data_IF_365343915596
#
_entry.id   IF_365343915596
#
_cell.length_a   1.000
_cell.length_b   1.000
_cell.length_c   1.000
_cell.angle_alpha   90.00
_cell.angle_beta   90.00
_cell.angle_gamma   90.00
#
_symmetry.space_group_name_H-M   'P 1'
#
loop_
_entity.id
_entity.type
_entity.pdbx_description
1 polymer ?
#
# COMPACT_ATOMS: atom_id res chain seq x y z
N UNK A 1 -13.61 15.22 -27.94
CA UNK A 1 -12.83 15.57 -26.96
C UNK A 1 -11.43 15.18 -26.90
N UNK A 2 -11.04 13.91 -27.39
CA UNK A 2 -9.99 12.93 -27.17
C UNK A 2 -9.12 13.85 -28.62
N UNK A 3 -9.54 13.95 -29.45
CA UNK A 3 -8.16 14.72 -30.59
C UNK A 3 -8.09 15.79 -30.32
N UNK A 4 -8.90 17.06 -29.28
CA UNK A 4 -8.29 18.47 -28.82
C UNK A 4 -7.36 17.98 -27.85
N UNK A 5 -7.21 17.15 -26.58
CA UNK A 5 -6.11 16.88 -25.89
C UNK A 5 -4.89 16.89 -26.15
N UNK A 6 -3.97 17.44 -25.44
CA UNK A 6 -2.94 17.59 -24.89
C UNK A 6 -1.98 16.79 -24.08
N UNK A 7 -1.16 15.61 -24.36
CA UNK A 7 -0.65 14.49 -23.75
C UNK A 7 0.02 15.24 -22.67
N UNK A 8 -0.18 15.06 -21.02
CA UNK A 8 0.83 15.39 -20.19
C UNK A 8 1.96 14.63 -19.75
N UNK A 9 2.61 15.13 -20.34
CA UNK A 9 4.39 13.75 -20.32
C UNK A 9 5.33 14.82 -19.52
N UNK A 10 4.94 15.97 -19.38
CA UNK A 10 6.74 16.72 -18.99
C UNK A 10 6.76 17.17 -17.46
N UNK A 11 7.65 16.82 -16.32
CA UNK A 11 7.63 17.43 -15.51
C UNK A 11 6.69 18.72 -15.14
N UNK A 12 7.06 19.45 -16.06
CA UNK A 12 6.22 21.21 -16.17
C UNK A 12 4.84 20.98 -16.76
N UNK A 13 4.63 20.05 -17.48
CA UNK A 13 3.16 20.33 -17.61
C UNK A 13 2.37 19.32 -16.45
N UNK A 14 3.20 18.29 -15.45
CA UNK A 14 2.59 17.78 -14.19
C UNK A 14 2.47 18.83 -12.92
N UNK A 15 3.37 19.85 -13.24
CA UNK A 15 3.58 20.57 -11.97
C UNK A 15 2.44 21.62 -12.27
N UNK A 16 2.52 22.10 -13.73
CA UNK A 16 1.09 22.88 -13.81
C UNK A 16 -0.44 22.25 -13.52
N UNK A 17 -0.74 21.23 -13.92
CA UNK A 17 -2.15 20.65 -13.66
C UNK A 17 -2.20 20.41 -11.83
N UNK A 18 -0.75 19.92 -11.64
CA UNK A 18 -1.30 20.17 -9.84
C UNK A 18 -1.18 21.54 -8.90
N UNK A 19 -0.51 22.73 -9.47
CA UNK A 19 -1.04 23.98 -9.38
C UNK A 19 -2.26 24.62 -9.59
N UNK A 20 -2.89 24.25 -10.72
CA UNK A 20 -3.87 24.90 -11.08
C UNK A 20 -5.19 23.92 -10.39
N UNK A 21 -4.83 22.49 -9.77
CA UNK A 21 -5.69 22.03 -9.06
C UNK A 21 -5.37 22.18 -7.57
N UNK A 22 -4.96 22.29 -6.78
CA UNK A 22 -4.10 22.72 -5.74
C UNK A 22 -4.58 24.23 -5.44
N UNK A 23 -4.74 25.37 -5.65
CA UNK A 23 -4.15 26.98 -6.42
C UNK A 23 -2.92 27.43 -5.83
N UNK A 24 -1.81 26.52 -5.88
CA UNK A 24 -0.43 26.37 -5.09
C UNK A 24 0.34 26.03 -5.69
N UNK A 25 1.78 26.67 -6.16
CA UNK A 25 2.90 26.36 -7.49
C UNK A 25 3.58 25.69 -6.57
N UNK A 26 3.99 25.53 -5.41
CA UNK A 26 5.13 24.57 -4.34
C UNK A 26 4.15 23.49 -4.48
N UNK A 27 3.13 23.38 -4.15
CA UNK A 27 1.92 21.98 -4.21
C UNK A 27 2.54 21.19 -5.55
N UNK A 28 1.97 21.88 -6.37
CA UNK A 28 2.18 21.18 -8.55
C UNK A 28 3.64 21.11 -8.10
N UNK A 29 4.49 21.58 -8.15
CA UNK A 29 5.75 21.70 -8.31
C UNK A 29 6.54 20.41 -7.45
N UNK A 30 6.29 19.99 -6.18
CA UNK A 30 6.73 18.96 -5.01
C UNK A 30 5.55 17.35 -5.65
N UNK A 31 4.71 17.35 -6.60
CA UNK A 31 3.67 16.23 -7.09
C UNK A 31 4.52 16.07 -7.84
N UNK A 32 4.98 16.98 -9.05
CA UNK A 32 5.75 16.55 -10.12
C UNK A 32 7.06 15.97 -9.48
N UNK A 33 7.74 16.86 -9.06
CA UNK A 33 9.01 16.07 -8.12
C UNK A 33 8.93 14.42 -7.67
N UNK A 34 7.60 13.99 -6.66
CA UNK A 34 7.57 13.03 -6.45
C UNK A 34 7.08 12.19 -7.55
N UNK A 35 6.45 12.57 -8.75
CA UNK A 35 6.15 11.63 -9.69
C UNK A 35 7.52 10.80 -10.86
N UNK A 36 8.20 12.34 -10.64
CA UNK A 36 9.49 12.20 -11.53
C UNK A 36 10.18 10.91 -11.01
N UNK A 37 10.29 11.08 -8.87
CA UNK A 37 11.26 10.23 -8.26
C UNK A 37 10.64 8.56 -8.66
N UNK A 38 9.50 8.74 -8.38
CA UNK A 38 8.96 6.90 -8.27
C UNK A 38 8.36 6.42 -9.40
N UNK A 39 7.93 7.40 -10.49
CA UNK A 39 7.81 6.95 -12.18
C UNK A 39 5.64 7.36 -11.80
N UNK A 40 5.37 7.34 -12.90
CA UNK A 40 4.02 7.53 -13.07
C UNK A 40 2.86 7.02 -12.20
N UNK A 41 2.77 5.36 -12.27
CA UNK A 41 2.26 4.29 -11.69
C UNK A 41 2.95 4.36 -10.04
N UNK A 42 4.40 5.30 -9.95
CA UNK A 42 4.44 5.22 -8.22
C UNK A 42 3.67 5.67 -7.30
N UNK A 43 3.88 5.18 -5.77
CA UNK A 43 2.79 5.77 -4.82
C UNK A 43 3.15 6.85 -4.20
N UNK A 44 2.29 7.27 -4.35
CA UNK A 44 2.67 8.81 -3.34
C UNK A 44 1.83 8.82 -1.62
N UNK A 45 2.37 9.26 -1.06
CA UNK A 45 1.33 9.42 0.30
C UNK A 45 1.67 10.55 0.83
N UNK A 46 0.53 11.04 1.37
CA UNK A 46 0.80 12.61 1.87
C UNK A 46 1.01 12.52 3.43
N UNK A 47 1.66 12.86 4.80
CA UNK A 47 1.65 12.75 6.03
C UNK A 47 1.43 13.98 6.63
N UNK A 48 1.41 13.92 7.83
CA UNK A 48 1.63 15.23 8.85
C UNK A 48 3.01 15.25 9.21
N UNK A 49 4.15 15.82 8.64
CA UNK A 49 5.42 16.92 8.62
C UNK A 49 5.62 17.64 10.19
N UNK A 50 6.26 17.73 10.30
CA UNK A 50 6.84 18.48 12.01
C UNK A 50 7.64 19.71 11.94
N UNK A 51 7.62 20.45 10.56
CA UNK A 51 7.90 21.85 10.19
C UNK A 51 6.86 22.60 9.61
N UNK A 52 7.46 23.57 8.95
CA UNK A 52 6.22 23.94 8.43
C UNK A 52 6.81 23.93 6.74
N UNK A 53 5.99 23.73 6.03
CA UNK A 53 6.55 23.64 4.29
C UNK A 53 6.22 22.26 3.99
N UNK A 54 6.77 21.88 2.54
CA UNK A 54 6.34 20.73 2.30
C UNK A 54 7.62 20.01 2.18
N UNK A 55 8.38 18.68 2.57
CA UNK A 55 9.30 18.02 2.57
C UNK A 55 8.94 17.03 2.01
N UNK A 56 9.74 16.16 0.95
CA UNK A 56 9.90 15.06 0.28
C UNK A 56 10.42 13.48 0.85
N UNK A 57 10.32 12.86 1.00
CA UNK A 57 11.30 11.38 1.29
C UNK A 57 10.98 10.60 0.94
N UNK A 58 11.80 9.41 0.00
CA UNK A 58 11.57 8.09 -0.27
C UNK A 58 11.86 7.10 0.48
N UNK A 59 10.89 6.10 0.59
CA UNK A 59 11.27 5.47 1.36
C UNK A 59 10.59 4.33 0.67
N UNK A 60 11.29 2.85 1.21
CA UNK A 60 10.65 1.69 0.96
C UNK A 60 9.35 1.24 1.11
N UNK A 61 8.80 0.75 0.11
CA UNK A 61 7.16 0.27 0.14
C UNK A 61 6.86 0.19 -1.33
N UNK A 62 5.19 0.02 -1.10
CA UNK A 62 4.21 -0.62 -2.62
C UNK A 62 3.15 -0.40 -2.27
N UNK A 63 2.24 0.32 -3.65
CA UNK A 63 0.99 0.09 -3.38
C UNK A 63 0.71 -1.14 -4.43
N UNK A 64 -0.51 -1.42 -4.29
CA UNK A 64 -1.58 -2.08 -5.06
C UNK A 64 -2.67 -2.28 -5.00
N UNK A 65 -3.63 -2.63 -6.27
CA UNK A 65 -4.52 -2.64 -6.79
C UNK A 65 -5.95 -3.51 -5.74
N UNK A 66 -6.04 -3.35 -4.60
CA UNK A 66 -6.68 -4.03 -3.51
C UNK A 66 -7.28 -3.21 -2.56
N UNK A 67 -8.46 -3.14 -2.15
CA UNK A 67 -8.72 -2.33 -0.94
C UNK A 67 -9.04 -2.95 0.48
N UNK A 68 -9.79 -2.94 1.39
CA UNK A 68 -10.58 -3.51 2.61
C UNK A 68 -11.57 -4.48 2.05
N UNK A 69 -12.01 -5.88 2.66
CA UNK A 69 -12.99 -6.76 2.41
C UNK A 69 -14.51 -5.96 2.78
N UNK A 70 -14.20 -4.91 3.76
CA UNK A 70 -15.30 -4.53 4.13
C UNK A 70 -15.31 -3.09 4.92
N UNK A 71 -16.26 -1.99 4.25
CA UNK A 71 -15.89 -0.51 4.79
C UNK A 71 -16.34 -0.75 6.54
N UNK A 72 -16.67 -1.38 7.01
CA UNK A 72 -16.67 -1.28 8.43
C UNK A 72 -14.97 -1.36 8.64
N UNK A 73 -13.76 -1.93 7.99
CA UNK A 73 -12.46 -1.76 8.69
C UNK A 73 -11.83 -0.45 7.96
N UNK A 74 -12.61 0.84 7.77
CA UNK A 74 -12.07 2.39 8.01
C UNK A 74 -12.14 2.92 9.10
N UNK A 75 -11.19 3.24 9.47
CA UNK A 75 -10.35 3.88 10.90
C UNK A 75 -11.07 5.35 10.56
N UNK A 76 -10.98 6.40 9.35
CA UNK A 76 -11.81 7.33 8.87
C UNK A 76 -12.31 6.89 8.34
N UNK A 77 -13.97 7.12 8.92
CA UNK A 77 -14.96 7.10 8.56
C UNK A 77 -15.73 8.24 7.30
N UNK A 78 -15.14 9.24 7.55
CA UNK A 78 -14.79 10.67 6.51
C UNK A 78 -14.30 10.19 5.09
N UNK A 79 -13.49 9.91 5.34
CA UNK A 79 -12.42 9.65 3.99
C UNK A 79 -12.27 8.09 3.35
N UNK A 80 -13.33 6.67 4.38
CA UNK A 80 -13.00 5.82 4.42
C UNK A 80 -12.04 4.96 4.08
N UNK A 81 -11.19 5.54 4.43
CA UNK A 81 -9.66 4.85 4.69
C UNK A 81 -9.40 4.38 6.11
N UNK A 82 -8.52 3.22 5.72
CA UNK A 82 -7.95 2.77 7.21
C UNK A 82 -6.67 2.98 6.99
N UNK A 83 -6.08 4.30 8.68
CA UNK A 83 -4.74 4.11 8.60
C UNK A 83 -4.34 3.10 9.88
N UNK A 84 -3.01 2.65 9.42
CA UNK A 84 -2.42 1.20 10.48
C UNK A 84 -1.33 2.18 10.84
N UNK A 85 -0.70 2.62 12.14
CA UNK A 85 0.54 2.80 12.35
C UNK A 85 1.21 1.82 13.31
N UNK A 86 2.28 1.39 12.77
CA UNK A 86 3.34 0.38 13.22
C UNK A 86 2.34 -1.27 13.28
N UNK A 87 1.58 -1.18 11.51
CA UNK A 87 0.94 -2.63 12.00
C UNK A 87 1.58 -3.79 11.58
N UNK A 88 1.37 -5.04 12.39
CA UNK A 88 1.44 -6.66 11.56
C UNK A 88 1.08 -6.69 10.82
N UNK A 89 1.52 -7.37 9.35
CA UNK A 89 1.12 -7.39 8.32
C UNK A 89 1.12 -9.51 8.24
N UNK A 90 0.26 -10.46 8.15
CA UNK A 90 0.13 -11.33 8.00
C UNK A 90 -0.29 -11.70 6.32
N UNK A 91 0.70 -12.37 5.82
CA UNK A 91 0.43 -13.15 4.43
C UNK A 91 0.48 -14.22 4.11
N UNK A 92 -1.07 -14.68 3.50
CA UNK A 92 -1.42 -16.42 3.35
C UNK A 92 -1.96 -16.37 1.76
N UNK A 93 -1.39 -17.22 1.34
CA UNK A 93 -2.02 -17.86 0.01
C UNK A 93 -3.14 -18.56 0.32
N UNK A 94 -3.82 -18.68 1.43
CA UNK A 94 -4.89 -19.23 1.61
C UNK A 94 -6.17 -18.28 1.91
N UNK A 95 -7.49 -19.28 1.80
CA UNK A 95 -8.93 -18.57 2.34
C UNK A 95 -8.94 -18.85 4.01
N UNK A 96 -9.37 -17.68 4.03
CA UNK A 96 -9.64 -17.78 6.14
C UNK A 96 -11.43 -17.73 6.05
N UNK A 97 -11.49 -18.55 6.41
CA UNK A 97 -13.55 -19.12 6.50
C UNK A 97 -13.43 -19.50 7.69
N UNK A 98 -12.49 -19.72 9.27
CA UNK A 98 -12.75 -20.28 10.05
C UNK A 98 -11.80 -19.23 11.16
N UNK A 99 -12.07 -19.18 11.79
CA UNK A 99 -11.35 -17.78 12.66
C UNK A 99 -10.45 -18.64 13.96
N UNK A 100 -10.90 -19.90 14.04
CA UNK A 100 -10.06 -20.96 14.97
C UNK A 100 -8.40 -20.87 15.06
N UNK A 101 -8.58 -21.45 13.41
CA UNK A 101 -6.64 -21.54 13.24
C UNK A 101 -5.78 -20.04 13.54
N UNK A 102 -6.47 -18.64 13.53
CA UNK A 102 -6.32 -17.66 14.01
C UNK A 102 -5.91 -17.24 15.50
N UNK A 103 -6.46 -17.63 16.00
CA UNK A 103 -6.75 -17.13 17.37
C UNK A 103 -5.62 -16.72 18.21
N UNK A 104 -4.67 -18.14 18.30
CA UNK A 104 -3.06 -17.78 19.13
C UNK A 104 -2.27 -16.72 18.66
N UNK A 105 -2.80 -15.96 17.20
CA UNK A 105 -2.00 -14.99 16.44
C UNK A 105 -2.81 -13.90 16.76
N UNK A 106 -4.12 -14.08 16.98
CA UNK A 106 -4.95 -12.89 17.20
C UNK A 106 -5.16 -12.35 19.05
N UNK A 107 -4.98 -13.45 19.66
CA UNK A 107 -4.50 -12.81 21.26
C UNK A 107 -3.11 -12.09 21.30
N UNK A 108 -1.97 -12.51 20.47
CA UNK A 108 -0.88 -12.18 20.69
C UNK A 108 -0.63 -10.61 20.32
N UNK A 109 -1.58 -10.34 19.20
CA UNK A 109 -1.45 -9.41 18.21
C UNK A 109 -2.34 -8.07 19.62
N UNK A 110 -3.48 -8.75 19.92
CA UNK A 110 -3.94 -8.14 21.05
C UNK A 110 -3.43 -7.31 21.50
N UNK A 111 -2.50 -8.19 22.86
CA UNK A 111 -1.66 -8.25 23.64
C UNK A 111 -0.44 -7.05 23.86
N UNK A 112 0.03 -7.18 21.92
CA UNK A 112 0.62 -6.15 21.96
C UNK A 112 0.03 -4.73 21.74
N UNK A 113 -1.01 -4.65 21.46
CA UNK A 113 -1.47 -3.25 21.42
C UNK A 113 -1.42 -2.95 19.78
N UNK A 114 -0.78 -3.50 18.85
CA UNK A 114 -0.35 -2.81 17.77
C UNK A 114 -1.50 -3.45 16.79
N UNK A 115 -2.03 -2.77 15.40
CA UNK A 115 -2.71 -3.23 14.54
C UNK A 115 -2.64 -4.15 13.74
N UNK A 116 -3.35 -4.98 13.01
CA UNK A 116 -2.72 -6.13 12.28
C UNK A 116 -3.33 -6.27 10.60
N UNK A 117 -2.81 -6.11 10.01
CA UNK A 117 -3.29 -6.16 8.32
C UNK A 117 -3.22 -7.42 8.27
N UNK A 118 -4.48 -8.88 7.34
CA UNK A 118 -4.38 -9.50 7.10
C UNK A 118 -4.67 -9.41 5.44
N UNK A 119 -3.66 -10.23 4.82
CA UNK A 119 -3.69 -10.46 3.46
C UNK A 119 -3.92 -11.14 2.65
N UNK A 120 -4.61 -12.26 2.43
CA UNK A 120 -5.20 -13.77 2.49
C UNK A 120 -5.91 -13.90 0.82
N UNK A 121 -6.24 -15.14 0.68
CA UNK A 121 -6.50 -14.91 -0.89
C UNK A 121 -8.49 -14.57 -0.54
N UNK A 122 -8.88 -15.07 0.02
CA UNK A 122 -10.15 -14.32 1.14
C UNK A 122 -10.81 -14.45 2.41
N UNK A 123 -11.15 -13.74 2.96
CA UNK A 123 -11.45 -13.68 4.66
C UNK A 123 -13.16 -13.57 4.53
N UNK A 124 -13.77 -14.31 4.98
CA UNK A 124 -15.15 -14.65 4.72
C UNK A 124 -16.22 -15.26 5.66
N UNK A 125 -17.23 -15.87 5.78
CA UNK A 125 -17.90 -16.42 6.57
C UNK A 125 -17.74 -15.71 8.31
N UNK A 126 -17.68 -16.91 9.28
CA UNK A 126 -17.31 -16.46 10.57
C UNK A 126 -16.48 -16.05 10.98
N UNK A 127 -15.39 -15.89 10.22
CA UNK A 127 -14.05 -15.82 9.90
C UNK A 127 -14.22 -13.93 10.13
N UNK A 128 -14.50 -13.52 8.97
CA UNK A 128 -14.66 -11.87 8.46
C UNK A 128 -15.84 -11.34 9.75
N UNK A 129 -17.00 -11.97 10.05
CA UNK A 129 -17.81 -11.46 10.88
C UNK A 129 -16.92 -11.28 12.24
N UNK A 130 -16.00 -12.45 12.88
CA UNK A 130 -15.70 -12.22 14.24
C UNK A 130 -14.48 -10.89 14.21
N UNK A 131 -13.33 -11.24 13.39
CA UNK A 131 -12.96 -9.70 12.91
C UNK A 131 -13.72 -8.64 13.02
N UNK A 132 -14.35 -8.11 12.11
CA UNK A 132 -15.82 -7.54 12.22
C UNK A 132 -15.97 -6.85 13.45
N UNK A 133 -17.24 -7.75 14.06
CA UNK A 133 -17.09 -7.59 15.81
C UNK A 133 -16.18 -7.29 16.57
N UNK A 134 -15.00 -7.77 16.52
CA UNK A 134 -13.94 -7.29 17.71
C UNK A 134 -13.10 -5.93 17.18
N UNK A 135 -13.25 -5.50 15.84
CA UNK A 135 -12.87 -4.14 15.18
C UNK A 135 -14.07 -2.98 16.05
N UNK A 136 -15.06 -3.42 15.54
CA UNK A 136 -16.50 -2.65 16.18
C UNK A 136 -16.08 -2.21 17.83
N UNK A 137 -15.47 -3.10 18.42
CA UNK A 137 -15.74 -3.35 20.13
C UNK A 137 -14.79 -2.41 20.26
N UNK A 138 -13.45 -2.27 19.17
CA UNK A 138 -12.20 -2.15 19.72
C UNK A 138 -11.29 -2.42 20.70
N UNK A 139 -11.40 -4.26 20.22
CA UNK A 139 -10.92 -4.83 21.10
C UNK A 139 -9.72 -5.15 20.27
N UNK A 140 -9.45 -5.28 18.80
CA UNK A 140 -8.92 -5.57 17.65
C UNK A 140 -8.68 -4.87 17.01
N UNK A 141 -7.50 -3.60 16.13
CA UNK A 141 -7.41 -2.50 15.29
C UNK A 141 -7.30 -3.65 13.84
N UNK A 142 -8.13 -4.20 13.26
CA UNK A 142 -7.73 -5.37 12.09
C UNK A 142 -8.12 -4.71 10.75
N UNK A 143 -7.34 -5.08 9.95
CA UNK A 143 -8.26 -4.73 8.47
C UNK A 143 -7.26 -5.99 7.81
N UNK A 144 -8.37 -6.61 6.64
CA UNK A 144 -8.62 -7.42 5.75
C UNK A 144 -8.48 -6.99 4.06
N UNK A 145 -7.89 -7.51 3.43
CA UNK A 145 -7.37 -7.47 2.01
C UNK A 145 -7.83 -8.88 1.20
N UNK A 146 -7.89 -8.45 0.49
CA UNK A 146 -7.61 -9.66 -0.86
C UNK A 146 -6.14 -9.56 -1.50
N UNK A 147 -5.58 -10.69 -1.31
CA UNK A 147 -4.07 -10.77 -2.02
C UNK A 147 -4.59 -10.49 -3.27
N UNK A 148 -3.56 -9.71 -3.93
CA UNK A 148 -3.53 -9.61 -5.17
C UNK A 148 -3.20 -10.53 -6.32
N UNK A 149 -3.58 -10.30 -7.44
CA UNK A 149 -3.85 -11.59 -8.49
C UNK A 149 -4.20 -12.85 -8.17
N UNK A 150 -3.87 -13.95 -8.65
CA UNK A 150 -4.50 -15.32 -8.84
C UNK A 150 -3.92 -16.27 -9.43
N UNK A 151 -3.63 -17.27 -8.64
CA UNK A 151 -2.72 -18.58 -8.79
C UNK A 151 -1.20 -18.06 -8.48
N UNK A 152 -0.26 -18.68 -9.27
CA UNK A 152 0.88 -18.62 -9.49
C UNK A 152 1.37 -17.23 -8.62
N UNK A 153 0.76 -16.12 -9.57
CA UNK A 153 1.06 -14.66 -9.92
C UNK A 153 0.61 -14.42 -8.02
N UNK A 154 -0.24 -14.14 -7.55
CA UNK A 154 -0.63 -14.26 -6.61
C UNK A 154 0.09 -14.37 -5.60
N UNK A 155 1.09 -15.79 -5.29
CA UNK A 155 2.07 -16.11 -4.58
C UNK A 155 3.23 -15.31 -5.00
N UNK A 156 3.56 -15.32 -6.32
CA UNK A 156 4.80 -13.86 -6.48
C UNK A 156 4.69 -12.75 -5.74
N UNK A 157 3.33 -12.20 -6.34
CA UNK A 157 3.17 -10.93 -5.40
C UNK A 157 3.44 -10.95 -3.84
N UNK A 158 2.50 -11.96 -3.31
CA UNK A 158 2.89 -12.18 -1.85
C UNK A 158 4.51 -12.36 -1.09
N UNK A 159 5.36 -12.94 -1.84
CA UNK A 159 6.84 -12.69 -2.15
C UNK A 159 7.11 -11.30 -2.11
N UNK A 160 6.97 -10.85 -2.89
CA UNK A 160 7.42 -9.52 -3.21
C UNK A 160 6.84 -8.65 -2.02
N UNK A 161 5.55 -8.82 -1.17
CA UNK A 161 5.16 -8.36 -0.23
C UNK A 161 5.88 -8.45 1.08
N UNK A 162 6.44 -9.57 1.28
CA UNK A 162 6.93 -10.13 1.83
C UNK A 162 8.16 -9.92 2.03
N UNK A 163 8.69 -9.65 1.31
CA UNK A 163 10.46 -8.72 1.02
C UNK A 163 10.49 -7.49 1.48
N UNK A 164 9.20 -6.94 1.20
CA UNK A 164 9.50 -4.95 1.49
C UNK A 164 8.77 -4.93 2.92
N UNK A 165 7.91 -6.25 3.29
CA UNK A 165 8.09 -6.30 5.30
C UNK A 165 8.58 -6.91 5.62
N UNK A 166 9.32 -7.97 5.30
CA UNK A 166 9.93 -8.13 6.42
C UNK A 166 8.89 -10.00 6.77
N UNK A 167 7.71 -9.83 6.16
CA UNK A 167 6.90 -11.17 6.40
C UNK A 167 7.50 -12.49 5.75
N UNK A 168 6.97 -13.45 6.43
CA UNK A 168 7.40 -14.81 5.42
C UNK A 168 5.52 -15.21 5.58
N UNK A 169 5.74 -15.94 3.91
CA UNK A 169 4.17 -16.19 3.62
C UNK A 169 3.98 -16.93 4.20
N UNK A 170 2.25 -17.63 4.56
CA UNK A 170 1.78 -18.99 5.07
C UNK A 170 1.66 -19.39 3.99
N UNK A 171 2.25 -20.27 3.07
CA UNK A 171 2.18 -21.32 2.54
C UNK A 171 1.79 -22.80 2.09
N UNK A 172 0.13 -22.90 1.72
CA UNK A 172 -0.20 -24.16 2.11
C UNK A 172 0.62 -25.26 1.40
N UNK A 173 1.37 -25.07 0.08
CA UNK A 173 2.12 -25.85 -0.37
C UNK A 173 3.40 -26.21 0.19
N UNK A 174 3.85 -25.83 0.86
CA UNK A 174 4.57 -25.74 1.72
C UNK A 174 4.59 -26.90 3.25
N UNK A 175 3.21 -27.01 3.47
CA UNK A 175 2.21 -27.57 4.47
C UNK A 175 2.70 -26.53 5.83
N UNK A 176 2.29 -25.36 5.68
CA UNK A 176 2.25 -24.60 6.42
C UNK A 176 0.89 -24.43 6.72
N UNK A 177 0.35 -23.95 8.23
CA UNK A 177 -1.05 -23.46 8.37
C UNK A 177 -1.20 -22.63 9.05
N UNK A 178 -2.46 -21.82 9.04
CA UNK A 178 -2.53 -20.13 9.65
C UNK A 178 -2.63 -21.36 11.58
N UNK A 179 -2.74 -22.06 11.87
CA UNK A 179 -2.89 -22.86 13.40
C UNK A 179 -1.32 -22.62 13.60
N UNK A 180 -0.05 -22.51 13.11
CA UNK A 180 1.46 -22.43 13.31
C UNK A 180 1.85 -20.93 12.93
N UNK A 181 0.83 -19.83 12.90
CA UNK A 181 1.23 -18.01 12.34
C UNK A 181 1.87 -17.85 14.04
N UNK A 182 2.79 -17.10 13.84
CA UNK A 182 3.28 -16.50 14.94
C UNK A 182 3.47 -15.15 14.52
N UNK A 183 3.31 -13.97 15.81
CA UNK A 183 4.08 -12.79 15.26
C UNK A 183 5.58 -12.75 14.87
N UNK A 184 6.64 -13.40 14.98
CA UNK A 184 7.98 -13.50 14.39
C UNK A 184 7.60 -13.62 12.55
N UNK A 185 6.41 -14.43 11.92
CA UNK A 185 6.33 -14.62 10.73
C UNK A 185 5.41 -13.50 10.26
N UNK A 186 4.80 -12.14 11.03
CA UNK A 186 4.62 -11.49 10.57
C UNK A 186 5.64 -10.10 10.03
N UNK A 187 5.26 -9.60 8.65
CA UNK A 187 5.73 -8.12 8.44
C UNK A 187 5.67 -6.72 9.05
N UNK A 188 6.27 -5.56 9.01
CA UNK A 188 6.19 -4.80 9.74
C UNK A 188 5.88 -3.44 8.59
N UNK A 189 5.26 -2.98 8.81
CA UNK A 189 5.68 -1.13 8.66
C UNK A 189 5.40 0.00 9.03
N UNK A 190 6.07 1.20 8.73
CA UNK A 190 5.66 2.08 9.68
C UNK A 190 4.30 2.38 9.17
N UNK A 191 3.77 2.89 8.33
CA UNK A 191 2.21 2.61 8.04
C UNK A 191 1.87 2.24 6.57
N UNK A 192 0.73 1.50 7.25
CA UNK A 192 -0.49 1.21 6.21
C UNK A 192 -1.69 1.79 6.31
N UNK A 193 -1.75 2.18 4.92
CA UNK A 193 -3.40 3.19 4.29
C UNK A 193 -4.22 1.78 3.65
N UNK A 194 -5.47 2.08 3.64
CA UNK A 194 -6.14 0.78 2.93
C UNK A 194 -7.44 1.73 2.46
N UNK A 195 -7.72 2.32 1.45
CA UNK A 195 -9.09 2.34 1.15
C UNK A 195 -9.66 1.44 0.67
N UNK A 196 -10.67 1.43 -0.32
CA UNK A 196 -11.80 0.84 -0.79
C UNK A 196 -11.37 -0.01 -2.00
N UNK A 197 -10.01 0.77 -2.92
CA UNK A 197 -9.72 0.04 -4.03
C UNK A 197 -7.83 -0.19 -3.93
N UNK A 198 -7.05 0.71 -2.56
CA UNK A 198 -5.94 0.27 -2.95
C UNK A 198 -5.79 -0.17 -1.61
N UNK A 199 -4.16 -0.42 -1.07
CA UNK A 199 -3.63 -0.51 -0.48
C UNK A 199 -2.11 -0.05 -0.53
N UNK A 200 -1.86 0.75 0.42
CA UNK A 200 -0.66 1.57 0.38
C UNK A 200 0.62 0.96 1.69
N UNK A 201 1.40 0.46 1.57
CA UNK A 201 2.48 0.27 2.30
C UNK A 201 3.75 0.60 2.42
N UNK A 202 3.78 2.08 3.65
CA UNK A 202 5.11 3.05 3.60
C UNK A 202 6.11 2.72 4.75
N UNK A 203 6.80 2.59 4.29
CA UNK A 203 8.35 2.08 5.08
C UNK A 203 8.52 0.71 5.71
N UNK A 204 8.36 0.01 4.47
CA UNK A 204 8.50 -1.67 5.23
C UNK A 204 9.84 -1.79 5.69
N UNK A 205 9.54 -2.86 6.81
CA UNK A 205 10.75 -3.16 7.72
C UNK A 205 11.88 -4.76 6.60
N UNK A 206 11.29 -4.71 5.70
CA UNK A 206 12.12 -5.80 5.13
C UNK A 206 13.61 -5.19 4.58
N UNK A 207 14.49 -6.22 4.48
CA UNK A 207 15.42 -5.96 4.16
C UNK A 207 16.13 -5.49 2.85
N UNK A 208 16.83 -4.43 2.82
CA UNK A 208 17.24 -3.48 1.55
C UNK A 208 18.06 -4.59 0.42
N UNK A 209 18.95 -5.39 0.67
CA UNK A 209 19.47 -6.04 -0.08
C UNK A 209 18.51 -7.23 -0.23
N UNK A 210 17.77 -7.71 0.52
CA UNK A 210 16.77 -8.45 -0.07
C UNK A 210 15.41 -8.48 -1.00
N UNK A 211 15.31 -7.05 -1.16
CA UNK A 211 14.43 -6.61 -1.84
C UNK A 211 15.64 -6.08 -3.29
N UNK A 212 16.47 -5.65 -3.01
CA UNK A 212 17.71 -5.42 -4.48
C UNK A 212 17.97 -6.77 -5.22
N UNK A 213 17.55 -7.82 -4.09
CA UNK A 213 18.11 -9.00 -4.80
C UNK A 213 17.17 -9.73 -5.85
N UNK A 214 15.93 -9.75 -4.94
CA UNK A 214 14.62 -9.45 -5.70
C UNK A 214 13.82 -8.78 -6.63
N UNK A 215 14.38 -7.31 -6.89
CA UNK A 215 14.46 -6.94 -8.01
C UNK A 215 15.50 -7.53 -9.07
N UNK A 216 16.39 -8.20 -9.13
CA UNK A 216 17.23 -8.32 -9.85
C UNK A 216 16.89 -9.69 -10.23
N UNK A 217 16.24 -10.14 -9.76
CA UNK A 217 15.40 -12.05 -10.27
C UNK A 217 14.84 -11.33 -11.06
N UNK A 218 13.60 -10.74 -10.93
CA UNK A 218 12.61 -10.00 -11.59
C UNK A 218 13.11 -9.70 -13.04
N UNK A 219 14.05 -8.66 -12.96
CA UNK A 219 14.50 -8.32 -14.11
C UNK A 219 15.03 -9.96 -15.19
N UNK A 220 16.08 -10.44 -14.13
CA UNK A 220 16.79 -11.50 -15.21
C UNK A 220 15.28 -12.94 -15.63
N UNK A 221 14.58 -12.62 -15.11
CA UNK A 221 13.32 -13.36 -15.47
C UNK A 221 12.70 -12.80 -16.69
N UNK A 222 12.53 -11.45 -16.55
CA UNK A 222 12.00 -10.45 -17.23
C UNK A 222 12.71 -10.75 -18.91
N UNK A 223 13.86 -10.80 -19.08
CA UNK A 223 15.27 -10.83 -20.07
C UNK A 223 14.65 -12.37 -20.54
N UNK A 224 14.85 -13.30 -19.98
CA UNK A 224 14.21 -14.62 -20.78
C UNK A 224 13.04 -14.85 -20.99
N UNK A 225 11.64 -14.54 -20.33
CA UNK A 225 10.36 -14.57 -20.70
C UNK A 225 10.03 -14.41 -22.50
N UNK A 226 9.50 -15.08 -23.51
CA UNK A 226 9.81 -14.88 -24.45
C UNK A 226 8.01 -14.33 -24.94
N UNK A 227 7.20 -14.38 -23.72
CA UNK A 227 5.70 -13.79 -23.84
C UNK A 227 5.73 -12.06 -23.12
N UNK A 228 5.05 -11.47 -24.29
CA UNK A 228 4.88 -10.08 -24.21
C UNK A 228 4.01 -10.03 -22.97
N UNK A 229 3.43 -10.79 -22.86
CA UNK A 229 2.34 -10.59 -21.68
C UNK A 229 2.78 -10.80 -20.22
N UNK A 230 3.54 -11.98 -20.00
CA UNK A 230 4.18 -12.25 -19.00
C UNK A 230 5.59 -10.95 -18.55
N UNK A 231 6.59 -10.95 -19.67
CA UNK A 231 6.82 -9.64 -19.76
C UNK A 231 6.29 -8.28 -18.68
N UNK A 232 5.23 -7.96 -19.58
CA UNK A 232 4.47 -6.73 -19.13
C UNK A 232 3.68 -7.07 -17.45
N UNK A 233 3.90 -7.44 -16.93
CA UNK A 233 3.09 -8.58 -15.86
C UNK A 233 4.34 -8.06 -14.80
N UNK A 234 5.68 -8.87 -15.27
CA UNK A 234 7.53 -8.35 -14.53
C UNK A 234 7.25 -7.44 -14.64
N UNK A 235 7.15 -6.20 -15.39
CA UNK A 235 6.95 -5.11 -15.59
C UNK A 235 6.58 -4.55 -14.24
N UNK A 236 5.12 -4.44 -14.12
CA UNK A 236 4.60 -4.41 -13.24
C UNK A 236 5.20 -4.40 -11.88
N UNK A 237 5.27 -5.77 -11.68
CA UNK A 237 5.94 -6.14 -10.21
C UNK A 237 7.24 -5.37 -10.05
N UNK A 238 7.97 -5.27 -11.09
CA UNK A 238 9.16 -4.22 -10.81
C UNK A 238 9.05 -3.01 -10.46
N UNK A 239 8.43 -2.08 -11.45
CA UNK A 239 7.87 -0.81 -11.21
C UNK A 239 7.36 -0.74 -9.95
N UNK A 240 6.43 -1.54 -8.81
CA UNK A 240 6.28 -1.39 -7.82
C UNK A 240 7.32 -1.61 -6.55
N UNK A 241 8.12 -2.48 -6.92
CA UNK A 241 9.18 -2.97 -6.43
C UNK A 241 10.33 -1.66 -6.30
N UNK A 242 10.52 -1.74 -7.13
CA UNK A 242 11.81 -0.56 -7.72
C UNK A 242 11.30 0.90 -7.68
N UNK A 243 10.28 1.52 -7.45
CA UNK A 243 9.94 2.77 -7.42
C UNK A 243 9.69 3.42 -5.82
N UNK A 244 9.52 2.38 -4.74
CA UNK A 244 9.35 2.96 -3.49
C UNK A 244 8.22 3.60 -3.20
N UNK A 245 7.91 4.28 -2.06
CA UNK A 245 7.06 5.26 -2.14
C UNK A 245 7.86 6.84 -1.50
N UNK A 246 7.40 7.70 -2.83
CA UNK A 246 7.39 9.14 -2.38
C UNK A 246 6.23 9.70 -1.19
N UNK A 247 7.09 10.19 -0.17
CA UNK A 247 6.33 10.46 1.25
C UNK A 247 6.54 11.93 0.87
N UNK A 248 4.71 12.37 1.41
CA UNK A 248 4.68 14.34 0.91
C UNK A 248 4.97 14.29 2.67
N UNK A 249 5.77 15.00 3.78
CA UNK A 249 5.78 15.57 4.84
C UNK A 249 4.74 17.04 4.66
N UNK A 250 3.54 17.29 5.30
CA UNK A 250 3.26 18.49 5.13
C UNK A 250 3.12 19.14 6.35
N UNK A 251 3.60 20.40 6.48
CA UNK A 251 3.54 21.25 7.80
C UNK A 251 2.77 22.34 7.78
N UNK A 252 1.94 22.44 9.65
CA UNK A 252 1.41 24.08 8.83
C UNK A 252 0.95 24.74 10.33
N UNK A 253 0.35 25.61 10.57
CA UNK A 253 0.23 26.19 12.16
C UNK A 253 -0.47 25.76 12.93
N UNK A 254 -1.81 25.06 12.59
CA UNK A 254 -2.59 24.76 12.84
C UNK A 254 -3.30 23.11 12.49
N UNK A 255 -3.78 22.82 13.15
CA UNK A 255 -4.58 20.72 13.02
C UNK A 255 -5.70 21.55 11.76
N UNK A 256 -6.88 22.15 11.96
CA UNK A 256 -7.43 23.06 10.52
C UNK A 256 -6.64 23.12 9.13
N UNK A 257 -5.45 23.58 9.47
CA UNK A 257 -4.69 24.17 8.27
C UNK A 257 -3.92 23.02 7.27
N UNK A 258 -3.53 22.18 8.38
CA UNK A 258 -2.86 21.08 8.15
C UNK A 258 -3.70 19.78 7.61
N UNK A 259 -5.02 19.92 7.92
CA UNK A 259 -6.22 19.01 7.48
C UNK A 259 -6.39 19.78 5.85
N UNK A 260 -6.87 20.56 5.96
CA UNK A 260 -6.79 21.58 4.50
C UNK A 260 -6.00 21.02 3.66
N UNK A 261 -4.61 21.93 3.87
CA UNK A 261 -3.56 21.67 3.24
C UNK A 261 -3.40 20.02 2.53
N UNK A 262 -3.45 18.63 3.50
CA UNK A 262 -3.52 17.70 2.85
C UNK A 262 -4.32 17.55 2.35
N UNK A 263 -5.90 17.77 2.70
CA UNK A 263 -6.87 17.49 1.27
C UNK A 263 -6.68 17.64 0.26
N UNK A 264 -6.28 19.20 0.31
CA UNK A 264 -5.74 19.84 -1.44
C UNK A 264 -4.87 19.32 -2.18
N UNK A 265 -3.91 18.57 -1.71
CA UNK A 265 -2.53 17.98 -1.98
C UNK A 265 -2.79 16.41 -2.71
N UNK A 266 -4.14 15.89 -1.71
CA UNK A 266 -4.33 14.51 -2.58
C UNK A 266 -5.53 14.58 -3.68
N UNK A 267 -6.07 16.26 -3.42
CA UNK A 267 -7.12 16.42 -4.75
C UNK A 267 -6.25 16.54 -5.90
N UNK A 268 -5.20 17.50 -5.75
CA UNK A 268 -4.35 17.53 -6.39
C UNK A 268 -3.47 16.43 -7.50
N UNK A 269 -2.88 15.54 -6.30
CA UNK A 269 -2.70 14.27 -6.64
C UNK A 269 -3.24 13.22 -8.00
N UNK A 270 -4.56 13.42 -7.16
CA UNK A 270 -5.05 12.55 -8.04
C UNK A 270 -5.80 13.58 -9.07
N UNK A 271 -5.68 14.34 -9.32
CA UNK A 271 -6.16 15.33 -10.70
C UNK A 271 -5.21 15.21 -11.47
N UNK A 272 -3.78 15.03 -10.97
CA UNK A 272 -2.85 15.31 -11.56
C UNK A 272 -2.48 13.47 -12.40
N UNK A 273 -2.81 12.47 -11.62
CA UNK A 273 -2.65 11.27 -12.19
C UNK A 273 -3.37 10.79 -13.27
N UNK A 274 -5.13 11.29 -13.20
CA UNK A 274 -5.59 11.60 -13.91
C UNK A 274 -5.39 12.18 -15.19
N UNK A 275 -4.60 13.18 -15.16
CA UNK A 275 -4.58 13.55 -16.70
C UNK A 275 -3.10 13.18 -17.31
N UNK A 276 -2.28 12.29 -16.60
CA UNK A 276 -1.42 12.00 -16.94
C UNK A 276 -1.58 10.05 -17.45
N UNK A 277 -2.74 9.41 -17.21
CA UNK A 277 -3.59 8.74 -17.64
C UNK A 277 -3.87 8.83 -18.99
N UNK A 278 -4.38 9.83 -19.10
CA UNK A 278 -5.77 10.35 -19.84
C UNK A 278 -4.98 10.49 -21.40
#
# INVERSE_FOLDING_TARGET
IKADATQVSTQDQIAAVGTISAGDAEIGTKIAEAMEKVGHDGAISVEDGQTFGMEMDIVEGMQYDRGYISPYMATDTERMEADLQNPYILLTDQKISNIQDMVPLLEAVMKSGRSLLVVAEDVEGEALATLLLNRLRGTLNVVAIKAPGFGDRRKRILEDIAVVTGAQVIEKDFGMTLADATIDMCGTARTVKVDKENTLIVDGAGDKKAIEDRVAQIRAEMDRTESDFDREKLQERLSKLSGGVAVLKVGAATEPELKEKKSRIEDALQATRAAVEE
#
